data_IF_055349137650
#
_entry.id   IF_055349137650
#
_cell.length_a   1.000
_cell.length_b   1.000
_cell.length_c   1.000
_cell.angle_alpha   90.00
_cell.angle_beta   90.00
_cell.angle_gamma   90.00
#
_symmetry.space_group_name_H-M   'P 1'
#
loop_
_entity.id
_entity.type
_entity.pdbx_description
1 polymer ?
#
# COMPACT_ATOMS: atom_id res chain seq x y z
N UNK A 1 30.43 -35.05 17.69
CA UNK A 1 30.68 -34.55 19.24
C UNK A 1 31.79 -33.46 19.43
N UNK A 2 31.65 -32.48 19.16
CA UNK A 2 32.66 -31.24 19.63
C UNK A 2 32.06 -30.81 20.98
N UNK A 3 32.65 -31.09 21.90
CA UNK A 3 32.40 -30.22 23.29
C UNK A 3 32.45 -28.79 22.96
N UNK A 4 31.72 -27.59 23.88
CA UNK A 4 31.79 -26.36 23.92
C UNK A 4 33.20 -26.19 24.48
N UNK A 5 34.00 -25.13 24.13
CA UNK A 5 34.94 -24.75 25.20
C UNK A 5 34.94 -24.53 26.53
N UNK A 6 35.39 -25.35 27.41
CA UNK A 6 35.79 -24.89 29.04
C UNK A 6 36.38 -23.66 28.86
N UNK A 7 35.56 -22.61 29.19
CA UNK A 7 36.25 -21.28 29.82
C UNK A 7 35.66 -20.43 31.21
N UNK A 8 36.39 -20.28 32.19
CA UNK A 8 36.58 -19.75 33.62
C UNK A 8 36.71 -18.68 33.93
N UNK A 9 36.09 -17.94 32.92
CA UNK A 9 36.39 -16.46 33.42
C UNK A 9 34.93 -15.61 33.27
N UNK A 10 34.62 -14.22 33.28
CA UNK A 10 33.11 -13.70 33.33
C UNK A 10 33.25 -13.15 32.08
N UNK A 11 34.56 -12.56 31.24
CA UNK A 11 34.45 -12.51 29.49
C UNK A 11 34.05 -13.41 28.35
N UNK A 12 34.28 -14.87 29.38
CA UNK A 12 33.85 -16.47 28.33
C UNK A 12 32.35 -15.83 27.71
N UNK A 13 31.50 -15.35 28.23
CA UNK A 13 30.02 -15.58 27.98
C UNK A 13 29.86 -14.25 26.83
N UNK A 14 30.68 -13.25 26.67
CA UNK A 14 30.34 -12.49 25.76
C UNK A 14 31.63 -12.95 24.09
N UNK A 15 32.29 -13.97 24.53
CA UNK A 15 33.16 -14.45 23.61
C UNK A 15 32.54 -15.51 23.02
N UNK A 16 31.61 -16.15 23.86
CA UNK A 16 30.65 -17.46 23.69
C UNK A 16 30.05 -17.15 22.74
N UNK A 17 28.78 -15.72 22.89
CA UNK A 17 27.81 -15.51 22.25
C UNK A 17 27.98 -14.66 20.62
N UNK A 18 29.43 -14.18 20.95
CA UNK A 18 30.08 -13.24 19.70
C UNK A 18 30.38 -14.68 18.25
N UNK A 19 30.72 -15.34 18.69
CA UNK A 19 31.09 -16.78 18.23
C UNK A 19 29.62 -17.15 17.50
N UNK A 20 28.75 -17.71 18.62
CA UNK A 20 27.14 -18.44 17.79
C UNK A 20 26.27 -16.86 16.78
N UNK A 21 26.57 -15.64 17.11
CA UNK A 21 26.10 -14.57 16.16
C UNK A 21 26.59 -14.87 15.39
N UNK A 22 28.04 -14.45 15.41
CA UNK A 22 28.75 -14.77 13.99
C UNK A 22 28.35 -15.99 13.48
N UNK A 23 28.26 -17.34 13.80
CA UNK A 23 27.86 -18.66 12.77
C UNK A 23 26.46 -18.28 12.21
N UNK A 24 25.36 -17.96 13.06
CA UNK A 24 24.57 -17.44 12.63
C UNK A 24 23.78 -16.60 11.55
N UNK A 25 24.61 -15.27 11.31
CA UNK A 25 25.15 -14.28 10.09
C UNK A 25 25.32 -14.94 9.00
N UNK A 26 26.49 -15.76 9.15
CA UNK A 26 27.36 -16.22 8.15
C UNK A 26 26.36 -16.99 7.47
N UNK A 27 25.53 -17.98 7.98
CA UNK A 27 24.84 -19.04 7.73
C UNK A 27 23.25 -18.24 7.11
N UNK A 28 22.62 -17.34 7.62
CA UNK A 28 21.61 -16.28 7.53
C UNK A 28 22.12 -15.69 6.04
N UNK A 29 22.81 -14.97 5.65
CA UNK A 29 23.63 -14.31 4.19
C UNK A 29 24.56 -14.88 3.38
N UNK A 30 25.09 -16.28 3.63
CA UNK A 30 25.75 -17.11 2.83
C UNK A 30 25.03 -17.78 1.90
N UNK A 31 23.88 -18.69 2.24
CA UNK A 31 23.25 -20.03 1.08
C UNK A 31 22.39 -20.69 1.46
N UNK A 32 21.80 -19.83 2.33
CA UNK A 32 20.07 -20.30 2.95
C UNK A 32 20.23 -21.17 4.43
N UNK A 33 19.86 -21.26 5.41
CA UNK A 33 19.61 -21.84 6.41
C UNK A 33 18.70 -23.22 6.35
N UNK A 34 19.29 -24.15 6.13
CA UNK A 34 19.15 -25.27 6.68
C UNK A 34 17.58 -25.63 7.46
N UNK A 35 16.81 -26.34 7.63
CA UNK A 35 16.11 -26.57 9.25
C UNK A 35 16.96 -27.10 10.22
N UNK A 36 17.76 -28.26 10.04
CA UNK A 36 18.68 -28.73 10.61
C UNK A 36 20.33 -27.74 11.22
N UNK A 37 20.27 -26.88 10.34
CA UNK A 37 21.01 -25.95 10.64
C UNK A 37 20.45 -24.89 11.68
N UNK A 38 19.33 -24.47 11.25
CA UNK A 38 18.38 -23.49 12.00
C UNK A 38 18.23 -24.15 13.60
N UNK A 39 17.79 -25.54 13.80
CA UNK A 39 17.90 -25.86 14.96
C UNK A 39 18.80 -25.94 16.20
N UNK A 40 19.98 -26.14 15.01
CA UNK A 40 21.11 -25.92 16.13
C UNK A 40 22.15 -25.03 16.13
N UNK A 41 21.93 -23.90 15.61
CA UNK A 41 21.78 -22.46 15.62
C UNK A 41 20.79 -21.87 16.75
N UNK A 42 19.48 -22.34 17.07
CA UNK A 42 19.06 -22.13 18.01
C UNK A 42 19.11 -22.72 19.12
N UNK A 43 19.42 -24.34 19.55
CA UNK A 43 20.27 -25.08 20.30
C UNK A 43 21.74 -24.39 20.98
N UNK A 44 22.31 -23.82 20.52
CA UNK A 44 23.48 -22.73 20.46
C UNK A 44 23.07 -21.93 21.62
N UNK A 45 21.98 -21.32 21.23
CA UNK A 45 21.66 -19.91 21.87
C UNK A 45 21.03 -20.24 23.14
N UNK A 46 20.10 -21.41 22.89
CA UNK A 46 19.42 -22.04 24.34
C UNK A 46 20.73 -22.48 25.18
N UNK A 47 21.35 -23.15 24.69
CA UNK A 47 22.36 -23.48 25.55
C UNK A 47 23.31 -22.52 26.46
N UNK A 48 23.56 -21.30 25.64
CA UNK A 48 24.13 -20.28 25.97
C UNK A 48 23.38 -19.87 27.18
N UNK A 49 21.98 -19.54 27.28
CA UNK A 49 20.72 -18.91 28.14
C UNK A 49 20.51 -19.90 29.24
N UNK A 50 20.73 -20.80 29.04
CA UNK A 50 20.99 -21.44 30.33
C UNK A 50 22.38 -21.94 31.10
N UNK A 51 23.01 -21.63 30.58
CA UNK A 51 24.50 -21.43 31.09
C UNK A 51 24.86 -20.31 31.54
N UNK A 52 24.19 -19.52 31.76
CA UNK A 52 24.47 -17.38 32.08
C UNK A 52 24.77 -17.56 33.47
N UNK A 53 25.84 -16.99 33.83
CA UNK A 53 25.87 -16.78 35.14
C UNK A 53 24.66 -15.71 35.52
N UNK A 54 24.16 -15.87 36.81
CA UNK A 54 23.26 -14.83 37.39
C UNK A 54 23.64 -13.69 37.59
N UNK A 55 24.69 -13.44 37.89
CA UNK A 55 25.31 -12.07 37.79
C UNK A 55 25.66 -11.20 36.19
N UNK A 56 25.59 -11.87 34.75
CA UNK A 56 25.60 -11.85 34.03
C UNK A 56 24.06 -11.24 33.10
N UNK A 57 23.00 -11.61 34.05
CA UNK A 57 21.39 -10.86 34.06
C UNK A 57 21.72 -9.37 34.33
N UNK A 58 20.67 -8.68 34.22
CA UNK A 58 20.03 -7.39 34.46
C UNK A 58 20.17 -7.25 35.88
N UNK A 59 20.52 -6.76 36.68
CA UNK A 59 20.19 -6.74 38.10
C UNK A 59 18.96 -5.71 38.02
N UNK A 60 18.44 -4.90 37.45
CA UNK A 60 17.03 -4.13 37.76
C UNK A 60 16.57 -4.08 36.39
N UNK A 61 15.40 -4.04 35.50
CA UNK A 61 14.49 -3.86 34.47
C UNK A 61 13.24 -3.07 34.94
N UNK A 62 13.14 -2.38 34.43
CA UNK A 62 12.00 -1.14 34.83
C UNK A 62 10.96 -1.58 33.78
N UNK A 63 9.82 -1.31 33.46
CA UNK A 63 8.74 -1.20 32.62
C UNK A 63 8.49 0.49 33.16
N UNK A 64 8.66 1.68 32.11
CA UNK A 64 8.37 2.49 32.35
C UNK A 64 7.38 3.39 32.95
N UNK A 65 7.30 4.11 33.79
CA UNK A 65 6.12 5.27 34.13
C UNK A 65 6.31 6.09 33.64
N UNK A 66 5.15 6.58 32.53
CA UNK A 66 4.69 7.81 31.98
C UNK A 66 4.37 7.86 30.53
N UNK A 67 2.72 8.35 29.87
CA UNK A 67 3.20 8.33 28.93
C UNK A 67 2.82 9.04 27.70
N UNK A 68 4.03 8.62 26.84
CA UNK A 68 4.07 9.61 25.61
C UNK A 68 4.23 9.08 24.60
N UNK A 69 3.89 9.77 23.61
CA UNK A 69 3.36 9.29 21.96
C UNK A 69 4.34 8.73 21.23
N UNK A 70 5.60 8.41 21.92
CA UNK A 70 6.06 6.99 21.08
C UNK A 70 6.41 6.29 21.97
N UNK A 71 6.26 5.17 21.98
CA UNK A 71 6.09 3.72 22.65
C UNK A 71 7.09 3.56 23.90
N UNK A 72 6.65 3.18 24.67
CA UNK A 72 7.58 2.83 26.21
C UNK A 72 8.61 2.06 26.28
N UNK A 73 10.13 2.21 26.04
CA UNK A 73 10.84 1.24 25.89
C UNK A 73 11.61 0.56 27.38
N UNK A 74 11.87 -0.41 27.52
CA UNK A 74 12.04 -0.90 28.59
C UNK A 74 13.72 -0.26 29.48
N UNK A 75 13.45 -0.46 30.30
CA UNK A 75 15.04 -0.03 31.05
C UNK A 75 15.70 -1.00 31.58
N UNK A 76 17.44 -1.20 31.16
CA UNK A 76 18.30 -2.39 31.36
C UNK A 76 19.38 -1.62 32.38
N UNK A 77 19.87 -2.03 33.53
CA UNK A 77 20.85 -2.33 34.13
C UNK A 77 21.91 -3.38 34.03
N UNK A 78 23.22 -3.16 34.10
CA UNK A 78 24.07 -4.39 34.09
C UNK A 78 24.92 -4.12 34.76
N UNK A 79 25.74 -5.24 35.36
CA UNK A 79 26.66 -4.88 36.40
C UNK A 79 28.32 -4.32 35.93
N UNK A 80 28.12 -4.64 34.49
CA UNK A 80 29.17 -4.72 32.99
C UNK A 80 28.79 -4.49 32.08
N UNK A 81 29.50 -2.99 31.16
CA UNK A 81 29.09 -3.36 29.65
C UNK A 81 29.24 -4.34 28.64
N UNK A 82 30.01 -5.35 29.17
CA UNK A 82 30.09 -6.72 28.36
C UNK A 82 29.08 -7.84 28.07
N UNK A 83 28.17 -7.47 29.97
CA UNK A 83 27.15 -7.64 29.69
C UNK A 83 25.55 -7.59 29.45
N UNK A 84 25.91 -6.34 28.85
CA UNK A 84 25.21 -5.50 28.09
C UNK A 84 24.43 -5.95 26.65
N UNK A 85 26.34 -5.74 26.41
CA UNK A 85 26.60 -6.18 24.58
C UNK A 85 26.63 -8.40 24.45
N UNK A 86 26.53 -8.58 25.25
CA UNK A 86 26.37 -10.23 25.65
C UNK A 86 24.86 -10.42 25.41
N UNK A 87 24.28 -9.52 26.02
CA UNK A 87 22.68 -10.29 26.21
C UNK A 87 22.20 -9.50 25.02
N UNK A 88 22.82 -8.41 24.23
CA UNK A 88 22.06 -7.95 22.94
C UNK A 88 22.75 -8.34 21.76
N UNK A 89 23.49 -9.35 22.08
CA UNK A 89 24.30 -10.46 20.68
C UNK A 89 23.53 -11.57 20.67
N UNK A 90 22.83 -12.19 21.82
CA UNK A 90 21.92 -13.06 22.05
C UNK A 90 20.66 -12.77 21.39
N UNK A 91 20.03 -11.88 21.62
CA UNK A 91 18.67 -11.10 21.13
C UNK A 91 18.53 -10.76 19.78
N UNK A 92 19.95 -10.20 19.01
CA UNK A 92 20.37 -10.13 17.84
C UNK A 92 19.98 -11.61 17.05
N UNK A 93 21.02 -12.61 17.92
CA UNK A 93 21.02 -14.05 17.28
C UNK A 93 19.53 -14.15 16.80
N UNK A 94 18.40 -13.86 18.06
CA UNK A 94 17.41 -14.32 17.96
C UNK A 94 16.23 -13.64 16.97
N UNK A 95 16.76 -12.50 16.70
CA UNK A 95 15.76 -12.07 15.86
C UNK A 95 16.54 -12.51 14.71
N UNK A 96 17.66 -12.71 14.18
CA UNK A 96 17.83 -13.33 12.61
C UNK A 96 17.08 -14.90 12.61
N UNK A 97 17.50 -15.72 13.99
CA UNK A 97 16.82 -16.92 13.54
C UNK A 97 15.41 -16.95 13.43
N UNK A 98 14.83 -15.93 13.95
CA UNK A 98 13.35 -15.58 14.04
C UNK A 98 12.97 -15.12 12.44
N UNK A 99 13.57 -14.13 11.94
CA UNK A 99 13.33 -13.55 10.30
C UNK A 99 13.39 -14.72 9.60
N UNK A 100 14.81 -16.14 10.37
CA UNK A 100 14.42 -17.28 9.14
C UNK A 100 13.87 -18.83 9.08
N UNK A 101 13.40 -18.13 10.48
CA UNK A 101 12.21 -19.48 10.98
C UNK A 101 11.19 -19.86 10.33
N UNK A 102 11.59 -21.87 9.58
CA UNK A 102 10.45 -22.44 9.35
C UNK A 102 9.10 -21.76 10.16
N UNK A 103 7.78 -22.50 9.16
CA UNK A 103 6.58 -21.36 9.05
C UNK A 103 6.16 -22.51 10.75
N UNK A 104 6.54 -23.86 11.29
CA UNK A 104 6.07 -24.27 12.33
C UNK A 104 6.90 -24.43 13.13
N UNK A 105 8.27 -24.00 13.22
CA UNK A 105 9.30 -24.50 14.42
C UNK A 105 9.25 -23.15 15.18
N UNK A 106 8.54 -21.42 15.10
CA UNK A 106 8.63 -20.39 15.87
C UNK A 106 8.53 -20.63 17.16
N UNK A 107 7.89 -22.09 17.74
CA UNK A 107 7.85 -22.05 19.35
C UNK A 107 9.59 -22.63 19.64
N UNK A 108 9.87 -22.48 19.09
CA UNK A 108 11.51 -23.61 19.46
C UNK A 108 12.67 -22.55 19.84
N UNK A 109 12.25 -21.31 19.53
CA UNK A 109 13.10 -20.02 19.36
C UNK A 109 12.71 -19.80 21.41
N UNK A 110 14.16 -19.35 22.02
CA UNK A 110 14.14 -19.33 23.43
C UNK A 110 12.96 -17.75 24.05
N UNK A 111 12.49 -18.21 24.97
CA UNK A 111 12.45 -17.02 25.36
C UNK A 111 13.60 -16.09 25.98
N UNK A 112 13.58 -15.21 26.35
CA UNK A 112 14.33 -13.82 26.54
C UNK A 112 14.00 -12.78 27.18
N UNK A 113 12.93 -12.32 27.14
CA UNK A 113 11.42 -11.66 27.96
C UNK A 113 11.18 -12.11 29.55
N UNK A 114 12.06 -11.55 30.78
CA UNK A 114 11.49 -12.40 32.05
C UNK A 114 10.33 -12.42 32.06
N UNK A 115 9.55 -11.91 31.29
CA UNK A 115 7.87 -11.68 31.19
C UNK A 115 7.42 -13.19 30.89
N UNK A 116 6.85 -13.74 31.71
CA UNK A 116 6.15 -15.28 31.33
C UNK A 116 4.55 -15.01 30.55
N UNK A 117 4.18 -13.92 30.58
CA UNK A 117 2.77 -13.38 30.10
C UNK A 117 2.84 -13.42 27.99
N UNK A 118 3.94 -13.74 27.34
CA UNK A 118 3.97 -13.58 26.27
C UNK A 118 4.11 -15.20 25.24
N UNK A 119 4.06 -15.54 26.56
CA UNK A 119 4.48 -17.43 25.54
C UNK A 119 3.35 -18.20 26.08
N UNK A 120 2.12 -17.77 25.49
CA UNK A 120 1.07 -18.65 25.32
C UNK A 120 1.08 -19.05 23.88
N UNK A 121 0.35 -20.04 23.42
CA UNK A 121 0.81 -20.85 22.13
C UNK A 121 0.64 -20.39 20.96
N UNK A 122 -0.09 -18.72 20.83
CA UNK A 122 -0.40 -18.29 19.35
C UNK A 122 0.63 -17.36 19.71
N UNK A 123 2.02 -17.20 19.85
CA UNK A 123 2.60 -15.62 19.27
C UNK A 123 3.17 -15.80 17.52
N UNK A 124 2.46 -14.56 17.20
CA UNK A 124 3.22 -14.54 15.39
C UNK A 124 4.52 -13.89 15.25
N UNK A 125 5.00 -14.77 14.26
CA UNK A 125 6.44 -13.96 13.72
C UNK A 125 6.55 -12.27 14.20
N UNK A 126 6.00 -11.73 13.69
CA UNK A 126 5.78 -10.41 13.92
C UNK A 126 6.05 -9.94 15.44
N UNK A 127 5.03 -10.28 16.39
CA UNK A 127 5.00 -10.12 17.88
C UNK A 127 6.68 -10.86 18.34
N UNK A 128 7.26 -11.20 18.09
CA UNK A 128 8.34 -12.20 18.51
C UNK A 128 9.20 -11.10 17.96
N UNK A 129 9.51 -10.59 17.00
CA UNK A 129 10.32 -9.63 16.17
C UNK A 129 10.07 -8.76 16.39
N UNK A 130 8.79 -8.16 17.18
CA UNK A 130 8.58 -6.46 18.27
C UNK A 130 9.02 -6.90 19.51
N UNK A 131 9.23 -7.44 20.06
CA UNK A 131 9.68 -7.80 21.36
C UNK A 131 10.94 -8.31 21.54
N UNK A 132 11.86 -8.94 20.77
CA UNK A 132 12.94 -8.69 20.92
C UNK A 132 13.96 -7.25 20.34
N UNK A 133 12.85 -6.06 19.64
CA UNK A 133 13.27 -4.85 19.00
C UNK A 133 13.21 -4.30 20.39
N UNK A 134 11.98 -4.36 21.03
CA UNK A 134 11.81 -3.81 22.28
C UNK A 134 13.21 -3.74 23.25
N UNK A 135 13.16 -5.00 23.42
CA UNK A 135 14.35 -5.32 24.25
C UNK A 135 15.78 -4.66 23.83
N UNK A 136 16.18 -5.05 22.26
CA UNK A 136 17.59 -4.45 21.83
C UNK A 136 17.59 -2.71 21.74
N UNK A 137 16.80 -2.29 21.69
CA UNK A 137 16.13 -0.69 21.97
C UNK A 137 16.61 -0.41 23.22
N UNK A 138 15.86 -1.16 24.43
CA UNK A 138 16.07 -0.87 25.44
C UNK A 138 17.03 -0.79 25.85
N UNK A 139 18.17 -1.51 25.62
CA UNK A 139 19.51 -2.56 26.00
C UNK A 139 20.00 -0.67 25.44
N UNK A 140 20.15 -0.44 24.60
CA UNK A 140 21.01 -0.08 23.62
C UNK A 140 20.92 1.24 24.46
N UNK A 141 19.52 1.83 24.25
CA UNK A 141 19.28 3.44 24.54
C UNK A 141 19.21 3.34 26.21
N UNK A 142 19.22 2.49 27.26
CA UNK A 142 19.23 2.52 28.55
C UNK A 142 21.31 2.69 28.61
N UNK A 143 21.86 1.55 28.12
CA UNK A 143 23.49 1.35 28.76
C UNK A 143 24.38 2.44 27.58
N UNK A 144 23.86 3.03 26.45
CA UNK A 144 24.93 4.46 25.49
C UNK A 144 25.72 3.53 25.05
N UNK A 145 26.10 2.43 24.94
CA UNK A 145 27.68 2.23 25.11
C UNK A 145 27.61 1.84 23.77
N UNK A 146 28.93 2.42 23.03
CA UNK A 146 29.04 2.45 21.36
C UNK A 146 28.33 1.08 20.69
N UNK A 147 29.44 0.29 20.65
CA UNK A 147 29.16 -0.93 20.16
C UNK A 147 27.91 -1.77 20.25
N UNK A 148 27.15 -1.37 21.52
CA UNK A 148 25.29 -1.93 21.36
C UNK A 148 24.90 -1.30 20.99
N UNK A 149 24.73 0.44 20.57
CA UNK A 149 23.72 1.22 19.44
C UNK A 149 24.47 1.29 17.87
N UNK A 150 25.46 0.74 17.89
CA UNK A 150 26.14 0.33 16.44
C UNK A 150 25.50 -0.97 15.77
N UNK A 151 25.20 -1.93 16.74
CA UNK A 151 24.64 -3.54 16.75
C UNK A 151 23.52 -3.48 16.41
N UNK A 152 22.38 -2.78 17.02
CA UNK A 152 20.95 -2.23 17.13
C UNK A 152 20.40 -1.99 15.78
N UNK A 153 21.19 -1.33 14.75
CA UNK A 153 20.68 -0.91 13.79
C UNK A 153 20.28 -1.98 12.52
N UNK A 154 21.04 -2.71 12.58
CA UNK A 154 20.60 -4.11 11.12
C UNK A 154 19.63 -5.10 11.67
N UNK A 155 19.42 -5.45 13.15
CA UNK A 155 18.13 -6.23 13.48
C UNK A 155 17.18 -5.23 13.82
N UNK A 156 17.37 -4.49 14.28
CA UNK A 156 15.78 -3.18 13.99
C UNK A 156 15.09 -3.60 12.47
N UNK A 157 16.14 -3.22 11.56
CA UNK A 157 15.28 -3.92 10.22
C UNK A 157 15.00 -4.99 9.81
N UNK A 158 14.85 -5.67 10.77
CA UNK A 158 14.20 -7.24 10.28
C UNK A 158 12.87 -6.89 11.00
N UNK A 159 12.86 -6.30 12.24
CA UNK A 159 11.61 -5.96 13.27
C UNK A 159 10.16 -4.88 12.25
N UNK A 160 10.90 -4.02 11.64
CA UNK A 160 9.99 -3.19 10.90
C UNK A 160 9.22 -3.64 9.73
N UNK A 161 9.67 -4.62 9.16
CA UNK A 161 8.46 -5.46 8.25
C UNK A 161 7.40 -6.63 8.82
N UNK A 162 7.66 -6.80 10.21
CA UNK A 162 6.95 -7.51 10.92
C UNK A 162 6.04 -6.88 12.10
N UNK A 163 6.31 -5.71 12.23
CA UNK A 163 5.20 -4.60 13.00
C UNK A 163 4.43 -4.12 11.85
N UNK A 164 2.87 -4.89 11.83
CA UNK A 164 1.73 -4.85 11.34
C UNK A 164 1.34 -3.93 11.98
N UNK A 165 1.63 -2.60 12.12
CA UNK A 165 0.94 -1.42 13.23
C UNK A 165 -0.36 -1.80 12.91
N UNK A 166 -1.39 -1.74 13.79
CA UNK A 166 -2.51 -1.30 13.86
C UNK A 166 -2.97 -0.52 12.48
N UNK A 167 -2.69 0.76 12.12
CA UNK A 167 -2.36 1.14 11.18
C UNK A 167 -2.18 1.06 9.69
N UNK A 168 -2.13 -0.42 9.57
CA UNK A 168 -1.26 -0.76 8.21
C UNK A 168 -2.40 -1.56 7.58
N UNK A 169 -3.78 -1.74 8.05
CA UNK A 169 -4.77 -2.15 7.46
C UNK A 169 -5.47 -1.21 6.45
N UNK A 170 -5.11 -0.02 6.53
CA UNK A 170 -6.01 1.30 5.82
C UNK A 170 -5.07 1.75 5.15
N UNK A 171 -5.49 2.59 3.57
CA UNK A 171 -5.07 3.04 2.56
C UNK A 171 -3.84 4.34 3.37
N UNK A 172 -3.27 4.38 2.74
CA UNK A 172 -2.00 5.42 3.29
C UNK A 172 -2.14 6.62 3.14
N UNK A 173 -2.49 7.36 4.19
CA UNK A 173 -2.63 9.26 3.30
C UNK A 173 -1.91 9.96 3.91
N UNK A 174 -1.33 10.90 2.32
CA UNK A 174 -0.55 11.53 3.08
C UNK A 174 -1.48 13.16 2.39
N UNK A 175 -1.23 14.17 3.40
CA UNK A 175 -1.49 15.31 3.90
C UNK A 175 -0.33 16.20 3.43
N UNK A 176 -0.41 17.15 2.26
CA UNK A 176 0.40 17.91 1.84
C UNK A 176 0.61 19.38 2.80
N UNK A 177 1.46 20.05 3.23
CA UNK A 177 0.98 21.03 3.96
C UNK A 177 0.88 21.73 3.16
N UNK A 178 0.68 23.28 3.90
CA UNK A 178 -0.34 24.64 3.36
C UNK A 178 1.20 24.98 2.30
N UNK A 179 2.19 25.23 2.22
CA UNK A 179 3.08 25.32 1.30
C UNK A 179 2.98 24.09 0.02
N UNK A 180 3.38 23.19 -0.07
CA UNK A 180 3.18 22.08 -1.17
C UNK A 180 2.18 22.39 -1.53
N UNK A 181 0.58 22.66 -0.75
CA UNK A 181 -0.80 22.85 -1.67
C UNK A 181 -0.29 23.82 -2.57
N UNK A 182 0.32 25.04 -2.39
CA UNK A 182 0.33 26.66 -2.56
C UNK A 182 1.28 26.47 -3.68
N UNK A 183 2.66 25.40 -3.76
CA UNK A 183 3.41 25.31 -4.77
C UNK A 183 2.92 24.41 -5.84
N UNK A 184 1.92 23.88 -5.34
CA UNK A 184 1.16 22.75 -6.29
C UNK A 184 2.05 21.56 -6.31
N UNK A 185 3.09 21.53 -5.42
CA UNK A 185 4.59 20.44 -5.68
C UNK A 185 4.50 19.72 -4.27
N UNK A 186 4.70 18.49 -3.57
CA UNK A 186 5.27 17.98 -2.94
C UNK A 186 6.58 18.37 -2.70
N UNK A 187 7.21 18.10 -1.38
CA UNK A 187 8.25 17.86 -0.62
C UNK A 187 9.16 16.82 -0.96
N UNK A 188 10.46 15.94 -0.76
CA UNK A 188 11.00 14.75 -1.01
C UNK A 188 10.15 14.04 0.52
N UNK A 189 9.76 14.22 1.25
CA UNK A 189 9.36 13.49 2.57
C UNK A 189 7.70 12.87 2.50
N UNK A 190 7.05 13.55 1.34
CA UNK A 190 5.44 13.73 0.74
C UNK A 190 5.51 12.89 -0.34
N UNK A 191 6.44 13.13 -1.12
CA UNK A 191 6.71 12.32 -2.63
C UNK A 191 7.02 11.27 -2.04
N UNK A 192 8.02 10.81 -1.38
CA UNK A 192 8.97 9.52 -0.90
C UNK A 192 7.64 8.73 -0.06
N UNK A 193 6.82 9.12 1.06
CA UNK A 193 5.66 8.53 1.24
C UNK A 193 4.94 8.52 0.16
N UNK A 194 4.49 8.75 -1.12
CA UNK A 194 3.81 8.42 -1.50
C UNK A 194 3.84 7.46 -2.83
N UNK A 195 5.12 7.53 -3.51
CA UNK A 195 6.09 6.32 -4.06
C UNK A 195 6.22 5.21 -3.51
N UNK A 196 6.17 5.06 -2.02
CA UNK A 196 6.16 3.98 -1.27
C UNK A 196 5.29 3.34 -0.63
N UNK A 197 3.85 4.01 -0.55
CA UNK A 197 2.69 3.31 -0.68
C UNK A 197 2.02 2.68 -1.35
N UNK A 198 2.55 3.46 -3.28
CA UNK A 198 2.29 3.03 -4.45
C UNK A 198 3.03 1.61 -4.67
N UNK A 199 4.60 1.46 -4.08
CA UNK A 199 5.19 0.43 -4.51
C UNK A 199 4.70 -1.01 -3.15
N UNK A 200 3.88 -0.61 -2.08
CA UNK A 200 4.03 -1.59 -0.96
C UNK A 200 2.30 -1.77 -1.22
N UNK A 201 1.71 -1.09 -1.28
CA UNK A 201 0.23 -1.09 -0.96
C UNK A 201 -0.57 -0.89 -2.19
N UNK A 202 0.16 -0.57 -3.42
CA UNK A 202 -0.45 -0.74 -4.66
C UNK A 202 -1.34 0.78 -4.33
N UNK A 203 -1.63 1.60 -3.27
CA UNK A 203 -2.43 2.20 -3.55
C UNK A 203 -2.05 3.39 -2.20
N UNK A 204 -2.65 4.70 -2.70
CA UNK A 204 -2.11 5.96 -1.86
C UNK A 204 -3.32 7.16 -1.52
N UNK A 205 -3.87 7.52 -1.09
CA UNK A 205 -4.62 8.98 -0.67
C UNK A 205 -3.58 9.98 -0.40
N UNK A 206 -4.30 11.06 -1.35
CA UNK A 206 -3.55 12.54 -1.29
C UNK A 206 -4.66 13.24 -0.99
N UNK A 207 -4.72 13.52 0.06
CA UNK A 207 -5.75 14.73 0.67
C UNK A 207 -5.84 15.91 0.19
N UNK A 208 -7.19 16.90 0.54
CA UNK A 208 -6.72 18.06 -0.02
C UNK A 208 -6.11 18.90 -1.03
N UNK A 209 -5.83 18.11 -1.96
CA UNK A 209 -5.66 19.06 -3.12
C UNK A 209 -5.98 19.04 -4.46
N UNK A 210 -7.37 19.21 -4.32
CA UNK A 210 -7.88 19.50 -5.03
C UNK A 210 -9.31 20.42 -4.70
N UNK A 211 -9.23 21.80 -5.17
CA UNK A 211 -10.49 22.39 -5.01
C UNK A 211 -11.84 22.09 -4.78
N UNK A 212 -12.87 21.86 -3.93
CA UNK A 212 -13.89 21.95 -3.57
C UNK A 212 -14.85 22.46 -4.77
N UNK A 213 -14.85 23.86 -4.78
CA UNK A 213 -15.48 24.65 -5.56
C UNK A 213 -15.55 24.01 -7.40
N UNK A 214 -14.52 23.55 -7.82
CA UNK A 214 -13.97 22.48 -9.63
C UNK A 214 -15.14 21.66 -9.25
N UNK A 215 -14.72 20.53 -7.92
CA UNK A 215 -15.52 19.78 -7.51
C UNK A 215 -17.08 19.82 -7.75
N UNK A 216 -17.70 20.55 -7.16
CA UNK A 216 -18.78 21.00 -6.68
C UNK A 216 -19.54 21.19 -8.42
N UNK A 217 -18.81 22.36 -9.18
CA UNK A 217 -18.91 22.59 -10.53
C UNK A 217 -19.10 21.15 -11.29
N UNK A 218 -18.36 20.51 -11.52
CA UNK A 218 -18.30 19.42 -12.62
C UNK A 218 -19.32 18.55 -11.65
N UNK A 219 -18.91 18.49 -10.64
CA UNK A 219 -20.35 17.23 -9.99
C UNK A 219 -21.88 16.97 -10.16
N UNK A 220 -21.94 18.72 -10.11
CA UNK A 220 -23.84 19.30 -10.48
C UNK A 220 -23.74 18.37 -11.99
N UNK A 221 -22.92 18.50 -13.01
CA UNK A 221 -23.55 18.18 -14.28
C UNK A 221 -23.56 16.93 -14.24
N UNK A 222 -21.87 16.42 -13.80
CA UNK A 222 -21.97 14.78 -14.00
C UNK A 222 -23.07 13.86 -13.31
N UNK A 223 -23.69 14.99 -12.10
CA UNK A 223 -25.09 13.87 -11.61
C UNK A 223 -25.89 13.94 -12.36
N UNK A 224 -26.57 15.03 -13.07
CA UNK A 224 -27.48 15.16 -13.77
C UNK A 224 -27.46 13.98 -15.17
N UNK A 225 -26.21 14.27 -15.58
CA UNK A 225 -25.83 13.01 -16.88
C UNK A 225 -25.79 11.87 -16.50
N UNK A 226 -25.79 11.37 -14.87
CA UNK A 226 -26.04 10.05 -14.09
C UNK A 226 -27.48 9.66 -14.29
N UNK A 227 -28.36 10.78 -14.03
CA UNK A 227 -29.47 10.52 -14.22
C UNK A 227 -30.23 10.41 -15.40
N UNK A 228 -29.65 11.16 -16.35
CA UNK A 228 -30.39 10.65 -17.89
C UNK A 228 -29.48 9.58 -18.45
N UNK A 229 -28.45 8.89 -17.95
CA UNK A 229 -28.29 7.68 -18.52
C UNK A 229 -28.55 6.53 -17.49
N UNK A 230 -29.41 6.80 -16.31
CA UNK A 230 -29.98 5.87 -15.40
C UNK A 230 -31.46 5.74 -16.46
N UNK A 231 -31.85 6.72 -16.90
CA UNK A 231 -33.21 6.66 -17.41
C UNK A 231 -33.43 6.13 -18.93
N UNK A 232 -31.81 6.03 -19.67
CA UNK A 232 -32.09 4.74 -20.40
C UNK A 232 -31.99 3.34 -19.86
N UNK A 233 -32.87 3.08 -18.43
CA UNK A 233 -32.64 2.01 -18.27
C UNK A 233 -31.65 0.59 -18.49
N UNK A 234 -32.31 -0.59 -19.28
CA UNK A 234 -31.38 -1.89 -19.64
C UNK A 234 -29.96 -1.29 -20.49
N UNK A 235 -30.36 -0.16 -21.58
CA UNK A 235 -29.30 0.56 -22.62
C UNK A 235 -28.39 1.46 -21.56
N UNK A 236 -28.52 1.78 -20.88
CA UNK A 236 -27.64 2.55 -19.91
C UNK A 236 -26.42 1.55 -19.48
N UNK A 237 -25.10 2.22 -19.23
CA UNK A 237 -23.47 2.41 -19.45
C UNK A 237 -23.40 1.66 -18.35
N UNK A 238 -23.68 -0.05 -17.98
CA UNK A 238 -23.89 -0.28 -16.78
C UNK A 238 -22.51 -0.67 -15.96
N UNK A 239 -21.88 -0.87 -15.30
CA UNK A 239 -20.75 -1.95 -14.67
C UNK A 239 -20.62 -2.99 -13.99
N UNK A 240 -20.97 -4.19 -14.34
CA UNK A 240 -21.85 -5.41 -13.81
C UNK A 240 -23.06 -5.35 -13.30
N UNK A 241 -23.15 -4.33 -12.51
CA UNK A 241 -25.06 -4.40 -11.82
C UNK A 241 -25.63 -3.03 -11.80
N UNK A 242 -27.15 -2.77 -12.36
CA UNK A 242 -27.53 -1.49 -12.76
C UNK A 242 -27.38 -0.54 -11.24
N UNK A 243 -26.17 -1.00 -9.82
CA UNK A 243 -25.93 0.36 -9.10
C UNK A 243 -24.56 0.59 -9.83
N UNK A 244 -23.78 0.66 -10.48
CA UNK A 244 -22.56 0.96 -11.09
C UNK A 244 -22.92 1.56 -12.02
N UNK A 245 -22.92 2.45 -12.46
CA UNK A 245 -22.90 3.38 -14.14
C UNK A 245 -21.38 4.01 -14.35
N UNK A 246 -21.03 3.46 -15.55
CA UNK A 246 -19.99 4.20 -16.04
C UNK A 246 -20.37 5.39 -16.97
N UNK A 247 -19.63 6.48 -16.72
CA UNK A 247 -20.10 7.61 -17.23
C UNK A 247 -19.01 8.77 -17.88
N UNK A 248 -18.77 9.42 -18.80
CA UNK A 248 -17.92 9.85 -19.56
C UNK A 248 -18.05 11.37 -18.61
N UNK A 249 -16.40 12.28 -17.77
CA UNK A 249 -16.69 13.40 -17.97
C UNK A 249 -17.15 14.81 -19.38
N UNK A 250 -17.83 15.36 -19.41
CA UNK A 250 -17.56 16.44 -20.86
C UNK A 250 -16.81 16.70 -21.10
N UNK A 251 -15.88 16.16 -22.21
CA UNK A 251 -14.85 16.63 -22.77
C UNK A 251 -14.62 18.08 -23.48
N UNK A 252 -14.95 19.36 -23.16
CA UNK A 252 -15.24 20.44 -23.59
C UNK A 252 -14.63 21.76 -22.29
N UNK A 253 -13.81 22.21 -22.81
CA UNK A 253 -13.44 23.57 -21.83
C UNK A 253 -14.21 24.04 -20.79
N UNK A 254 -15.57 24.37 -20.99
CA UNK A 254 -16.06 24.66 -19.80
C UNK A 254 -16.70 23.80 -18.63
N UNK A 255 -16.29 22.34 -18.61
CA UNK A 255 -15.72 21.14 -17.63
C UNK A 255 -14.87 21.06 -17.00
N UNK A 256 -13.78 21.36 -18.21
CA UNK A 256 -12.35 20.71 -17.71
C UNK A 256 -11.54 21.93 -16.70
N UNK A 257 -11.27 21.40 -15.50
CA UNK A 257 -10.65 21.75 -14.45
C UNK A 257 -9.32 21.20 -14.26
N UNK A 258 -7.85 22.32 -14.58
CA UNK A 258 -6.78 21.73 -14.40
C UNK A 258 -5.97 21.13 -13.00
N UNK A 259 -7.54 21.36 -11.99
CA UNK A 259 -6.92 20.97 -10.80
C UNK A 259 -7.53 19.33 -10.63
N UNK A 260 -8.73 19.64 -11.03
CA UNK A 260 -8.93 17.88 -11.46
C UNK A 260 -8.38 16.71 -12.44
N UNK A 261 -8.02 16.70 -13.79
CA UNK A 261 -8.11 16.51 -14.68
C UNK A 261 -6.18 16.38 -15.15
N UNK A 262 -5.40 17.33 -14.32
CA UNK A 262 -4.16 17.42 -15.07
C UNK A 262 -3.06 17.60 -13.49
N UNK A 263 -4.20 17.32 -12.27
CA UNK A 263 -3.64 17.73 -11.30
C UNK A 263 -2.01 17.43 -10.92
N UNK A 264 -1.21 18.81 -10.38
CA UNK A 264 0.51 18.52 -10.83
C UNK A 264 1.01 17.37 -9.64
N UNK A 265 0.45 17.57 -8.65
CA UNK A 265 0.32 16.69 -7.25
C UNK A 265 0.73 15.21 -8.02
N UNK A 266 -0.48 14.96 -8.52
CA UNK A 266 -1.09 13.28 -8.64
C UNK A 266 0.26 13.17 -10.14
N UNK A 267 0.16 14.30 -11.02
CA UNK A 267 1.27 14.19 -11.93
C UNK A 267 2.63 13.74 -11.55
N UNK A 268 2.80 14.50 -10.52
CA UNK A 268 4.36 14.32 -9.69
C UNK A 268 4.80 13.22 -9.25
N UNK A 269 3.40 12.01 -8.50
CA UNK A 269 3.67 11.32 -8.24
C UNK A 269 3.77 10.14 -9.30
N UNK A 270 2.90 10.09 -10.32
CA UNK A 270 2.24 9.35 -10.82
C UNK A 270 3.86 9.40 -12.37
N UNK A 271 4.96 9.92 -12.45
CA UNK A 271 5.66 10.89 -12.86
C UNK A 271 6.87 10.06 -12.10
N UNK A 272 6.55 10.09 -10.84
CA UNK A 272 7.98 9.15 -9.94
C UNK A 272 7.33 8.22 -9.90
N UNK A 273 6.58 7.14 -9.98
CA UNK A 273 6.59 5.91 -10.34
C UNK A 273 6.54 5.12 -11.44
N UNK A 274 5.96 5.94 -13.01
CA UNK A 274 6.15 5.71 -14.32
C UNK A 274 7.05 5.98 -15.00
N UNK A 275 7.97 6.98 -14.61
CA UNK A 275 8.69 7.80 -15.33
C UNK A 275 8.24 9.19 -16.10
N UNK A 276 9.49 9.79 -16.67
CA UNK A 276 8.83 11.08 -17.15
C UNK A 276 7.95 12.03 -18.02
N UNK A 277 7.04 12.07 -17.58
CA UNK A 277 5.65 12.52 -18.81
C UNK A 277 4.76 11.17 -19.40
N UNK A 278 4.37 10.63 -18.39
CA UNK A 278 2.96 9.22 -18.58
C UNK A 278 2.23 9.76 -19.76
N UNK A 279 1.70 9.13 -20.29
CA UNK A 279 0.78 8.99 -21.16
C UNK A 279 -0.74 8.66 -20.41
N UNK A 280 -1.37 10.11 -20.85
CA UNK A 280 -3.16 9.90 -20.32
C UNK A 280 -4.30 9.39 -21.37
N UNK A 281 -4.41 8.54 -21.22
CA UNK A 281 -5.24 7.91 -22.48
C UNK A 281 -6.79 7.26 -22.09
N UNK A 282 -6.86 7.56 -21.08
CA UNK A 282 -8.20 7.36 -20.73
C UNK A 282 -8.62 8.29 -19.66
N UNK A 283 -9.87 8.50 -19.87
CA UNK A 283 -10.61 9.38 -18.67
C UNK A 283 -12.31 9.00 -19.00
N UNK A 284 -12.41 8.35 -17.64
CA UNK A 284 -14.37 8.11 -17.69
C UNK A 284 -14.51 8.45 -16.13
N UNK A 285 -15.72 8.05 -15.53
CA UNK A 285 -16.21 7.90 -14.20
C UNK A 285 -17.03 6.91 -13.78
N UNK A 286 -16.69 6.27 -12.43
CA UNK A 286 -17.51 5.04 -11.78
C UNK A 286 -18.73 5.99 -11.15
N UNK A 287 -20.06 5.97 -11.30
CA UNK A 287 -21.50 6.75 -10.69
C UNK A 287 -22.10 5.57 -9.66
N UNK A 288 -22.00 5.44 -8.57
CA UNK A 288 -22.75 4.53 -7.77
C UNK A 288 -24.09 5.27 -7.24
N UNK A 289 -24.99 4.21 -8.06
CA UNK A 289 -26.40 4.92 -8.04
C UNK A 289 -27.08 4.42 -7.06
N UNK A 290 -28.00 5.34 -6.14
CA UNK A 290 -29.27 4.84 -5.11
C UNK A 290 -29.77 3.59 -6.09
N UNK A 291 -30.28 2.63 -5.10
CA UNK A 291 -30.90 1.99 -5.75
C UNK A 291 -32.40 2.14 -6.45
N UNK A 292 -32.90 1.58 -7.72
CA UNK A 292 -34.17 2.08 -7.57
C UNK A 292 -35.35 1.84 -6.55
N UNK A 293 -36.23 1.68 -6.81
CA UNK A 293 -37.44 1.18 -5.87
C UNK A 293 -37.38 -0.46 -6.16
N UNK A 294 -37.49 -1.21 -4.83
CA UNK A 294 -37.88 -3.03 -5.41
C UNK A 294 -36.06 -3.13 -5.78
N UNK A 295 -35.41 -2.93 -6.14
CA UNK A 295 -33.97 -3.14 -6.59
C UNK A 295 -33.23 -3.33 -5.23
N UNK A 296 -32.62 -4.72 -5.14
CA UNK A 296 -31.56 -5.29 -4.37
C UNK A 296 -29.91 -4.37 -4.30
N UNK A 297 -29.33 -3.81 -3.63
CA UNK A 297 -28.00 -3.12 -4.02
C UNK A 297 -27.13 -4.47 -3.92
N UNK A 298 -26.45 -4.46 -4.95
CA UNK A 298 -25.30 -5.47 -5.63
C UNK A 298 -24.04 -5.13 -5.64
N UNK A 299 -23.38 -5.86 -4.58
CA UNK A 299 -22.00 -5.32 -4.56
C UNK A 299 -21.44 -6.36 -5.88
N UNK A 300 -19.97 -5.37 -6.44
CA UNK A 300 -19.57 -6.24 -7.42
C UNK A 300 -18.80 -7.72 -7.53
N UNK A 301 -18.07 -8.12 -8.14
CA UNK A 301 -17.35 -9.30 -7.95
C UNK A 301 -15.80 -8.26 -7.80
N UNK A 302 -14.75 -8.86 -6.51
CA UNK A 302 -13.56 -8.47 -6.45
C UNK A 302 -13.42 -8.67 -7.98
N UNK A 303 -12.52 -7.85 -8.68
CA UNK A 303 -11.13 -7.75 -10.06
C UNK A 303 -10.42 -7.07 -10.14
N UNK A 304 -9.48 -7.04 -10.73
CA UNK A 304 -8.87 -5.96 -11.49
C UNK A 304 -8.94 -5.35 -12.92
N UNK A 305 -8.95 -4.17 -12.75
CA UNK A 305 -9.12 -3.68 -14.32
C UNK A 305 -7.84 -4.46 -15.01
N UNK A 306 -6.95 -4.75 -14.71
CA UNK A 306 -5.78 -5.25 -15.86
C UNK A 306 -6.30 -6.74 -16.15
N UNK A 307 -6.95 -7.61 -16.59
CA UNK A 307 -8.04 -8.53 -16.88
C UNK A 307 -6.72 -9.06 -18.13
N UNK A 308 -5.72 -8.99 -18.41
CA UNK A 308 -4.55 -8.95 -19.88
C UNK A 308 -3.17 -9.45 -19.36
N UNK A 309 -2.66 -10.00 -20.35
CA UNK A 309 -1.73 -10.16 -19.48
C UNK A 309 -0.18 -8.99 -19.44
N UNK A 310 -0.01 -8.72 -18.14
CA UNK A 310 0.63 -7.28 -18.30
C UNK A 310 1.57 -7.75 -17.64
N UNK A 311 2.53 -6.50 -17.34
CA UNK A 311 4.11 -6.46 -16.22
C UNK A 311 4.10 -6.92 -15.14
N UNK A 312 5.16 -7.79 -14.38
CA UNK A 312 5.09 -7.38 -13.09
C UNK A 312 5.62 -6.40 -12.21
N UNK A 313 5.52 -5.02 -13.02
CA UNK A 313 6.27 -3.84 -12.27
C UNK A 313 5.03 -2.94 -13.04
N UNK A 314 5.17 -1.72 -12.22
CA UNK A 314 4.44 -0.42 -12.44
C UNK A 314 4.12 -0.32 -14.23
N UNK A 315 2.95 -0.16 -15.05
CA UNK A 315 2.77 0.42 -15.85
C UNK A 315 1.98 1.30 -16.20
N UNK A 316 0.83 1.30 -15.48
CA UNK A 316 -0.17 2.37 -15.40
C UNK A 316 -0.54 2.05 -13.87
N UNK A 317 -1.25 3.75 -13.94
CA UNK A 317 -1.72 3.93 -12.57
C UNK A 317 -3.24 4.94 -12.51
N UNK A 318 -4.05 4.30 -12.07
CA UNK A 318 -5.43 5.30 -11.75
C UNK A 318 -5.41 6.26 -11.12
N UNK A 319 -5.84 7.16 -11.62
CA UNK A 319 -6.23 8.49 -10.50
C UNK A 319 -7.27 8.83 -10.50
N UNK A 320 -7.93 7.57 -9.61
CA UNK A 320 -9.56 8.33 -9.03
C UNK A 320 -9.57 9.67 -8.37
N UNK A 321 -10.57 10.61 -8.51
CA UNK A 321 -11.27 11.84 -7.83
C UNK A 321 -12.62 11.86 -7.51
N UNK A 322 -12.59 11.76 -6.64
CA UNK A 322 -13.79 11.62 -5.92
C UNK A 322 -14.72 13.29 -5.86
N UNK A 323 -15.94 13.09 -6.65
CA UNK A 323 -17.18 14.46 -7.19
C UNK A 323 -17.66 14.71 -5.80
N UNK A 324 -17.93 13.62 -4.26
CA UNK A 324 -17.96 13.69 -3.38
C UNK A 324 -17.12 12.86 -2.21
N UNK A 325 -17.47 13.27 -0.89
CA UNK A 325 -17.04 12.40 -0.06
C UNK A 325 -17.29 10.94 -0.31
N UNK A 326 -16.70 9.81 0.12
CA UNK A 326 -16.68 8.25 -0.24
C UNK A 326 -16.58 7.70 1.15
N UNK A 327 -17.84 7.18 1.89
CA UNK A 327 -17.87 6.45 2.31
C UNK A 327 -18.24 5.07 2.29
N UNK A 328 -18.48 4.07 3.22
CA UNK A 328 -19.18 2.92 3.60
C UNK A 328 -20.57 2.92 3.31
N UNK A 329 -21.17 3.88 3.88
CA UNK A 329 -22.16 3.82 3.88
C UNK A 329 -23.29 4.46 2.17
N UNK A 330 -22.01 5.29 1.75
CA UNK A 330 -22.57 5.40 0.42
C UNK A 330 -21.43 4.61 -1.24
N UNK A 331 -21.53 3.51 -0.32
CA UNK A 331 -20.90 2.80 -1.65
C UNK A 331 -19.19 3.04 -1.96
N UNK A 332 -18.43 3.84 -1.40
CA UNK A 332 -16.53 3.43 -1.30
C UNK A 332 -16.13 2.62 -1.84
N UNK A 333 -15.22 2.39 -2.43
CA UNK A 333 -14.43 1.25 -3.25
C UNK A 333 -13.68 0.34 -2.02
N UNK A 334 -14.61 -1.04 -2.07
CA UNK A 334 -13.53 -1.99 -1.32
C UNK A 334 -12.36 -2.10 -2.37
N UNK A 335 -11.32 -2.49 -1.15
CA UNK A 335 -10.03 -2.19 -1.46
C UNK A 335 -8.71 -3.25 -1.56
N UNK A 336 -8.23 -4.27 -2.07
CA UNK A 336 -7.46 -5.43 -1.17
C UNK A 336 -5.84 -4.78 -1.31
N UNK A 337 -5.32 -4.05 -0.28
CA UNK A 337 -4.52 -3.32 -0.64
C UNK A 337 -3.40 -4.10 -0.49
N UNK A 338 -2.21 -3.86 -1.50
CA UNK A 338 -1.05 -4.98 -1.52
C UNK A 338 -0.79 -6.14 -2.81
N UNK A 339 -3.00 -6.31 -3.03
CA UNK A 339 -2.67 -7.44 -4.57
C UNK A 339 -2.11 -7.28 -5.76
N UNK A 340 -1.94 -5.77 -6.21
CA UNK A 340 -0.99 -5.37 -7.02
C UNK A 340 0.05 -6.18 -7.77
N UNK A 341 0.66 -7.10 -6.86
CA UNK A 341 1.92 -7.44 -6.95
C UNK A 341 1.36 -9.19 -7.76
N UNK A 342 -0.07 -8.80 -8.12
CA UNK A 342 -0.53 -10.35 -8.68
C UNK A 342 -0.44 -10.18 -10.33
N UNK A 343 -0.92 -11.43 -10.97
CA UNK A 343 -1.00 -11.56 -12.16
C UNK A 343 -1.90 -12.05 -12.86
N UNK A 344 -2.44 -12.23 -14.10
CA UNK A 344 -3.02 -12.90 -14.84
C UNK A 344 -3.83 -14.40 -14.52
N UNK A 345 -3.04 -14.93 -13.87
CA UNK A 345 -3.56 -16.29 -13.59
C UNK A 345 -4.07 -16.52 -12.20
N UNK A 346 -4.55 -15.35 -11.13
CA UNK A 346 -5.13 -15.08 -10.23
C UNK A 346 -7.16 -14.70 -11.11
N UNK A 347 -6.58 -14.43 -12.23
CA UNK A 347 -8.44 -14.14 -12.43
C UNK A 347 -9.16 -15.50 -13.57
N UNK A 348 -10.21 -15.33 -12.76
CA UNK A 348 -11.47 -15.68 -13.95
C UNK A 348 -12.16 -14.96 -15.39
N UNK A 349 -12.67 -15.87 -16.01
CA UNK A 349 -13.19 -14.87 -17.34
C UNK A 349 -12.37 -14.94 -18.32
N UNK A 350 -12.47 -14.67 -19.75
CA UNK A 350 -11.62 -14.53 -21.00
C UNK A 350 -11.91 -12.99 -20.82
N UNK A 351 -10.63 -12.34 -21.39
CA UNK A 351 -10.38 -11.20 -22.07
C UNK A 351 -11.62 -10.38 -22.80
N UNK A 352 -12.18 -9.55 -22.22
CA UNK A 352 -13.29 -8.55 -22.91
C UNK A 352 -14.55 -9.78 -22.83
N UNK A 353 -14.76 -10.84 -21.75
CA UNK A 353 -16.17 -11.07 -21.08
C UNK A 353 -16.43 -10.20 -20.42
N UNK A 354 -17.59 -10.16 -20.29
CA UNK A 354 -18.46 -9.43 -19.28
C UNK A 354 -18.19 -9.79 -17.23
N UNK A 355 -17.47 -10.87 -17.20
CA UNK A 355 -17.00 -11.51 -16.22
C UNK A 355 -15.34 -11.52 -15.87
N UNK A 356 -14.23 -10.58 -16.88
CA UNK A 356 -13.29 -10.88 -16.94
C UNK A 356 -12.41 -9.76 -16.17
N UNK A 357 -11.43 -10.04 -15.48
CA UNK A 357 -11.05 -9.24 -14.60
C UNK A 357 -11.23 -9.76 -13.37
N UNK A 358 -12.38 -10.90 -12.61
CA UNK A 358 -12.52 -11.22 -11.46
C UNK A 358 -11.70 -11.95 -10.69
N UNK A 359 -11.26 -12.03 -9.59
CA UNK A 359 -10.51 -12.86 -9.22
C UNK A 359 -11.25 -14.10 -8.40
N UNK A 360 -10.08 -15.16 -8.37
CA UNK A 360 -10.71 -16.94 -8.23
C UNK A 360 -11.17 -16.54 -6.43
N UNK A 361 -11.97 -16.94 -6.37
CA UNK A 361 -12.80 -17.28 -4.91
C UNK A 361 -11.34 -18.27 -3.78
N UNK A 362 -10.49 -18.94 -4.46
CA UNK A 362 -9.54 -19.41 -3.13
C UNK A 362 -8.49 -18.51 -3.52
N UNK A 363 -7.98 -17.69 -4.44
CA UNK A 363 -6.90 -16.46 -3.88
C UNK A 363 -7.49 -15.32 -3.01
N UNK A 364 -9.31 -15.25 -3.08
CA UNK A 364 -9.43 -14.03 -2.09
C UNK A 364 -9.08 -14.79 -0.41
N UNK A 365 -9.56 -15.83 -0.16
CA UNK A 365 -9.23 -16.48 0.79
C UNK A 365 -7.81 -16.71 1.48
N UNK A 366 -7.02 -16.72 0.33
CA UNK A 366 -5.84 -17.08 0.70
C UNK A 366 -5.32 -15.56 0.80
N UNK A 367 -5.64 -14.16 0.20
CA UNK A 367 -5.51 -12.96 0.51
C UNK A 367 -6.31 -12.49 2.00
N UNK A 368 -7.22 -13.41 2.10
CA UNK A 368 -8.30 -12.24 3.84
C UNK A 368 -7.52 -12.66 4.93
N UNK A 369 -6.79 -14.41 4.79
CA UNK A 369 -6.08 -14.69 5.55
C UNK A 369 -4.57 -13.87 6.09
N UNK A 370 -4.01 -13.17 5.15
CA UNK A 370 -2.94 -12.51 5.27
C UNK A 370 -3.43 -10.78 5.55
N UNK A 371 -3.55 -10.45 4.66
CA UNK A 371 -4.71 -8.63 4.74
C UNK A 371 -5.90 -8.83 3.86
N UNK A 372 -7.07 -8.81 4.92
CA UNK A 372 -8.53 -8.70 4.51
C UNK A 372 -8.88 -7.07 3.64
N UNK A 373 -9.66 -7.26 3.13
CA UNK A 373 -10.10 -5.88 2.17
C UNK A 373 -10.33 -4.86 3.23
N UNK A 374 -10.40 -3.87 2.77
CA UNK A 374 -11.08 -2.38 3.23
C UNK A 374 -12.23 -1.26 2.90
N UNK A 375 -12.64 -0.88 3.10
CA UNK A 375 -13.53 0.24 2.68
C UNK A 375 -13.40 1.97 3.01
N UNK A 376 -13.03 2.17 2.74
CA UNK A 376 -12.29 3.64 3.32
C UNK A 376 -13.26 4.88 3.14
N UNK A 377 -12.89 5.58 4.02
CA UNK A 377 -13.23 7.00 3.91
C UNK A 377 -12.45 7.65 3.02
N UNK A 378 -12.85 8.27 2.10
CA UNK A 378 -12.46 9.05 1.09
C UNK A 378 -13.21 10.57 0.93
N UNK A 379 -12.40 11.36 1.47
CA UNK A 379 -12.74 13.11 1.61
C UNK A 379 -12.73 13.73 0.17
N UNK A 380 -13.97 14.67 0.16
CA UNK A 380 -14.23 15.39 -1.13
C UNK A 380 -12.48 16.20 -0.97
N UNK A 381 -12.32 16.21 -2.00
CA UNK A 381 -11.10 17.18 -2.19
C UNK A 381 -9.66 16.12 -2.67
N UNK A 382 -9.94 15.25 -2.35
CA UNK A 382 -8.97 14.08 -2.32
C UNK A 382 -8.34 13.41 -3.84
N UNK A 383 -7.34 12.99 -4.04
CA UNK A 383 -6.99 11.92 -5.02
C UNK A 383 -6.76 10.73 -4.46
N UNK A 384 -6.92 9.61 -5.04
CA UNK A 384 -6.64 8.46 -4.72
C UNK A 384 -5.71 7.95 -6.07
N UNK A 385 -4.66 7.57 -5.91
CA UNK A 385 -3.43 7.12 -6.82
C UNK A 385 -3.53 5.67 -6.51
N UNK A 386 -3.73 5.06 -7.53
CA UNK A 386 -4.12 3.55 -7.60
C UNK A 386 -3.08 2.65 -8.83
N UNK A 387 -2.77 0.97 -8.58
CA UNK A 387 -1.72 0.76 -9.31
C UNK A 387 -3.11 -0.38 -10.01
N UNK A 388 -3.33 -0.11 -11.34
CA UNK A 388 -4.34 -0.95 -12.56
C UNK A 388 -4.14 -2.08 -12.21
N UNK A 389 -3.40 -2.62 -11.62
CA UNK A 389 -3.41 -4.55 -10.68
C UNK A 389 -4.38 -4.18 -10.01
N UNK A 390 -4.16 -3.49 -8.94
CA UNK A 390 -5.00 -3.67 -7.25
C UNK A 390 -6.31 -3.60 -7.69
N UNK A 391 -6.65 -5.01 -6.77
CA UNK A 391 -7.72 -6.09 -6.41
C UNK A 391 -8.65 -4.99 -6.17
N UNK A 392 -9.85 -4.74 -6.25
CA UNK A 392 -11.30 -4.10 -5.71
C UNK A 392 -12.20 -4.53 -6.17
N UNK A 393 -13.44 -4.04 -5.53
CA UNK A 393 -15.24 -3.84 -5.87
C UNK A 393 -15.51 -2.83 -5.42
N UNK A 394 -16.48 -2.66 -6.69
CA UNK A 394 -17.61 -1.15 -6.60
C UNK A 394 -18.52 -1.79 -5.29
N UNK A 395 -19.02 -0.80 -4.66
CA UNK A 395 -19.64 -1.55 -3.93
C UNK A 395 -21.39 -0.48 -3.32
N UNK A 396 -21.86 -1.30 -3.09
CA UNK A 396 -23.33 -0.32 -3.36
C UNK A 396 -23.78 0.43 -2.57
N UNK A 397 -24.55 1.14 -3.03
CA UNK A 397 -24.14 2.80 -2.13
C UNK A 397 -26.45 2.68 -1.85
N UNK A 398 -26.00 2.72 -0.84
CA UNK A 398 -27.56 2.62 -0.18
C UNK A 398 -28.58 3.78 0.42
N UNK A 399 -27.42 5.09 -0.40
CA UNK A 399 -28.04 6.24 0.35
C UNK A 399 -28.59 6.58 -0.57
N UNK A 400 -29.57 8.36 -0.78
CA UNK A 400 -30.36 9.08 -1.71
C UNK A 400 -29.45 9.39 -2.54
N UNK A 401 -28.18 10.20 -2.89
CA UNK A 401 -27.42 10.17 -3.51
C UNK A 401 -26.23 10.04 -4.11
N UNK A 402 -26.11 10.26 -5.45
CA UNK A 402 -25.61 9.81 -6.79
C UNK A 402 -24.21 10.25 -5.98
N UNK A 403 -22.99 8.96 -6.19
CA UNK A 403 -22.02 8.88 -5.70
C UNK A 403 -20.87 8.55 -6.92
N UNK A 404 -20.61 9.99 -7.43
CA UNK A 404 -19.32 9.91 -8.66
C UNK A 404 -17.70 10.18 -8.53
N UNK A 405 -17.17 9.08 -8.97
CA UNK A 405 -15.87 9.20 -8.79
C UNK A 405 -15.10 9.28 -10.29
N UNK A 406 -14.56 10.03 -10.35
CA UNK A 406 -13.40 10.05 -11.99
C UNK A 406 -12.38 9.10 -11.94
N UNK A 407 -12.14 8.42 -13.01
CA UNK A 407 -11.21 7.37 -13.17
C UNK A 407 -10.31 7.96 -14.36
N UNK A 408 -9.28 8.52 -14.37
CA UNK A 408 -8.17 8.46 -15.29
C UNK A 408 -7.12 7.59 -14.96
N UNK A 409 -6.48 7.09 -16.27
CA UNK A 409 -4.97 6.17 -16.14
C UNK A 409 -4.06 6.92 -17.03
N UNK A 410 -2.57 6.69 -16.26
CA UNK A 410 -1.50 6.93 -16.66
C UNK A 410 -0.76 6.15 -16.65
N UNK A 411 0.13 5.55 -18.39
CA UNK A 411 0.37 4.95 -18.34
C UNK A 411 2.13 5.28 -18.34
N UNK A 412 2.58 4.31 -17.95
CA UNK A 412 4.42 4.38 -18.29
C UNK A 412 4.96 5.23 -20.08
N UNK A 413 5.45 5.62 -20.40
CA UNK A 413 5.74 6.63 -21.46
C UNK A 413 6.14 5.24 -23.02
N UNK A 414 7.20 4.12 -22.00
CA UNK A 414 7.49 2.79 -22.71
C UNK A 414 6.07 2.03 -23.20
N UNK A 415 4.77 2.18 -22.29
CA UNK A 415 4.09 1.45 -22.72
C UNK A 415 2.94 1.62 -23.68
N UNK A 416 2.92 0.52 -24.68
CA UNK A 416 2.54 0.67 -25.99
C UNK A 416 1.07 1.11 -26.06
N UNK A 417 0.70 1.71 -24.89
CA UNK A 417 -1.50 1.42 -25.43
C UNK A 417 -1.34 2.97 -26.33
N UNK A 418 -2.54 2.06 -27.25
CA UNK A 418 -2.88 3.01 -28.30
C UNK A 418 -3.79 4.20 -28.35
N UNK A 419 -4.63 3.48 -27.51
CA UNK A 419 -6.03 4.13 -26.59
C UNK A 419 -5.60 5.90 -26.78
N UNK A 420 -6.89 6.86 -27.35
CA UNK A 420 -6.67 8.00 -27.49
C UNK A 420 -7.79 8.44 -26.79
N UNK A 421 -7.78 10.15 -26.15
CA UNK A 421 -8.77 10.63 -25.64
C UNK A 421 -9.50 11.18 -27.23
N UNK A 422 -10.84 11.62 -26.89
CA UNK A 422 -11.39 12.35 -27.37
C UNK A 422 -11.73 13.70 -26.77
N UNK A 423 -11.83 15.39 -27.52
CA UNK A 423 -11.74 15.84 -26.67
C UNK A 423 -12.33 17.38 -28.03
N UNK A 424 -12.90 17.93 -27.27
CA UNK A 424 -13.42 18.95 -28.03
C UNK A 424 -12.20 20.25 -28.11
N UNK A 425 -12.30 20.89 -29.56
CA UNK A 425 -10.99 21.56 -30.08
C UNK A 425 -11.02 22.85 -29.18
N UNK A 426 -12.28 23.05 -28.47
CA UNK A 426 -11.94 24.12 -27.49
C UNK A 426 -11.32 24.27 -25.98
N UNK A 427 -10.55 22.62 -26.07
CA UNK A 427 -9.66 22.41 -24.92
C UNK A 427 -8.49 22.59 -25.13
N UNK A 428 -8.11 22.59 -26.71
CA UNK A 428 -6.66 22.64 -26.97
C UNK A 428 -5.96 23.94 -26.43
N UNK A 429 -6.57 24.80 -26.84
CA UNK A 429 -5.65 25.89 -25.88
C UNK A 429 -5.66 26.04 -24.72
N UNK A 430 -6.31 25.34 -23.85
CA UNK A 430 -6.15 24.94 -22.32
C UNK A 430 -4.56 24.27 -21.97
N UNK A 431 -4.57 22.78 -22.77
CA UNK A 431 -3.73 22.11 -22.39
C UNK A 431 -2.39 22.43 -23.25
N UNK A 432 -2.41 23.46 -24.40
CA UNK A 432 -1.12 23.88 -24.69
C UNK A 432 -0.31 24.96 -23.90
N UNK A 433 -1.44 25.81 -23.31
CA UNK A 433 -1.07 26.98 -22.66
C UNK A 433 -0.21 26.23 -20.92
N UNK A 434 -0.86 25.08 -20.27
CA UNK A 434 -0.42 24.19 -19.04
C UNK A 434 1.00 23.75 -19.51
N UNK A 435 0.87 23.11 -20.94
CA UNK A 435 2.34 22.65 -21.54
C UNK A 435 3.25 23.73 -21.32
N UNK A 436 2.97 24.59 -22.13
CA UNK A 436 3.97 25.82 -22.14
C UNK A 436 4.59 27.01 -21.16
N UNK A 437 3.58 26.40 -19.96
CA UNK A 437 3.89 26.84 -18.45
C UNK A 437 4.71 25.86 -17.75
N UNK A 438 5.11 24.54 -18.13
CA UNK A 438 5.33 23.37 -17.77
C UNK A 438 4.41 23.31 -16.64
N UNK A 439 3.82 23.04 -16.33
CA UNK A 439 2.71 22.50 -15.42
C UNK A 439 1.85 21.44 -16.04
N UNK A 440 1.54 21.13 -17.72
CA UNK A 440 1.08 19.81 -18.16
C UNK A 440 1.49 18.25 -17.20
N UNK A 441 2.87 17.89 -17.49
CA UNK A 441 3.66 16.84 -17.52
C UNK A 441 3.01 15.28 -17.67
N UNK A 442 2.40 15.75 -18.62
CA UNK A 442 1.41 14.54 -19.27
C UNK A 442 1.68 14.30 -20.73
N UNK A 443 1.75 13.05 -21.58
CA UNK A 443 1.75 12.96 -23.01
C UNK A 443 0.43 12.80 -23.40
N UNK A 444 -0.43 13.47 -23.98
CA UNK A 444 -2.28 13.58 -23.62
C UNK A 444 -2.52 12.98 -25.66
N UNK A 445 -2.46 11.99 -25.96
CA UNK A 445 -2.83 11.78 -27.59
C UNK A 445 -4.33 11.73 -27.27
N UNK A 446 -4.32 12.91 -28.11
CA UNK A 446 -6.11 13.59 -28.56
C UNK A 446 -6.96 13.15 -29.85
N UNK A 447 -7.72 12.46 -30.03
CA UNK A 447 -8.78 13.11 -31.48
C UNK A 447 -9.42 14.57 -31.30
N UNK A 448 -9.09 15.40 -32.11
CA UNK A 448 -9.67 16.89 -31.58
C UNK A 448 -11.61 16.59 -32.60
N UNK A 449 -12.60 16.73 -32.11
CA UNK A 449 -13.70 17.00 -32.39
C UNK A 449 -14.13 18.58 -32.08
N UNK A 450 -14.90 19.18 -33.27
CA UNK A 450 -15.30 20.49 -32.30
C UNK A 450 -16.30 20.14 -31.39
N UNK A 451 -16.43 21.68 -30.35
CA UNK A 451 -16.70 21.28 -29.02
C UNK A 451 -18.82 20.93 -28.93
N UNK A 452 -19.04 21.39 -29.97
CA UNK A 452 -20.76 20.88 -30.05
C UNK A 452 -20.75 19.27 -30.54
N UNK A 453 -20.06 18.29 -31.17
CA UNK A 453 -19.98 17.17 -31.28
C UNK A 453 -19.30 16.41 -30.29
N UNK A 454 -18.40 16.69 -29.32
CA UNK A 454 -17.96 16.40 -28.38
C UNK A 454 -19.30 16.49 -26.91
N UNK A 455 -19.86 17.33 -26.68
CA UNK A 455 -21.02 17.62 -25.68
C UNK A 455 -22.42 16.84 -26.54
N UNK A 456 -22.42 16.50 -27.68
CA UNK A 456 -23.62 15.55 -27.97
C UNK A 456 -23.11 13.94 -28.24
N UNK A 457 -22.06 13.50 -28.53
CA UNK A 457 -21.51 12.51 -28.48
C UNK A 457 -21.06 11.59 -27.30
N UNK A 458 -20.52 12.28 -25.95
CA UNK A 458 -19.74 11.74 -24.96
C UNK A 458 -20.55 11.05 -24.05
N UNK A 459 -21.84 11.06 -24.26
CA UNK A 459 -22.77 10.36 -22.90
C UNK A 459 -23.07 9.12 -24.06
N UNK A 460 -22.72 8.80 -25.06
CA UNK A 460 -22.86 7.58 -25.94
C UNK A 460 -21.99 7.02 -26.17
N UNK A 461 -20.26 7.13 -25.86
CA UNK A 461 -19.30 6.56 -25.89
C UNK A 461 -19.25 4.89 -25.11
N UNK A 462 -18.22 4.52 -25.72
CA UNK A 462 -18.35 2.98 -25.34
C UNK A 462 -17.82 2.88 -23.63
N UNK A 463 -18.14 1.84 -23.00
CA UNK A 463 -18.36 1.89 -21.63
C UNK A 463 -17.81 -0.11 -21.55
N UNK A 464 -16.70 -0.66 -20.09
CA UNK A 464 -16.73 -1.50 -19.97
C UNK A 464 -15.35 -2.00 -20.91
N UNK A 465 -15.89 -3.10 -21.54
CA UNK A 465 -14.71 -3.78 -22.96
C UNK A 465 -14.56 -3.12 -23.74
N UNK A 466 -14.95 -1.75 -24.37
CA UNK A 466 -14.68 -1.03 -25.05
C UNK A 466 -13.27 -0.61 -25.25
N UNK A 467 -12.97 -0.51 -24.28
CA UNK A 467 -11.00 -0.04 -24.10
C UNK A 467 -10.63 -0.69 -23.68
N UNK A 468 -9.71 -1.10 -24.58
CA UNK A 468 -7.80 -1.89 -24.38
C UNK A 468 -7.00 -1.66 -23.88
N UNK A 469 -6.85 -1.48 -22.44
CA UNK A 469 -5.74 -1.40 -21.88
C UNK A 469 -4.40 -2.00 -22.10
N UNK A 470 -4.88 -3.00 -22.93
CA UNK A 470 -2.96 -3.95 -23.29
C UNK A 470 -2.53 -2.49 -24.16
N UNK A 471 -1.36 -3.86 -24.58
CA UNK A 471 -0.13 -2.68 -25.27
C UNK A 471 0.01 -3.38 -26.81
N UNK A 472 0.07 -2.82 -27.49
CA UNK A 472 0.46 -3.66 -28.87
C UNK A 472 1.51 -4.62 -29.10
N UNK A 473 2.08 -5.38 -30.22
CA UNK A 473 2.99 -6.49 -29.76
C UNK A 473 4.31 -5.62 -30.09
#
# INVERSE_FOLDING_TARGET
MAAAPSLTGDQDQLHSMTLILGQTINKAFGYQISEPEWERLVSMVQTWLDKLPSNVNPFSRSQSVTPSAVGELPYFWFLQDFHASARQYALIALTILAAFAPLNQLSMLPSVCDDAELITADVSKGDLLEAYAIEICGIAFTTNIPSVLVNSFGPIAYSTKAASSPGLHWPAVVRPSASEIKNSRLDERSLEKAVRHIHQDGLVVIEDVVPHEDIDQLNTKMVEDARVLQNMGDKGPFNYNQGNLQQDAPPVAEFFYPSIFTNPIATQITSAVLGPRPKWTFCSANAAMPPLPGASPQRQPVHSDADFAHPSHPFALVVNVPLVTMTPENGSTELWLGTHQTDITFQEGAHGERASGRIKENHLRDREAIRPPVQPIVKKGSVVLRDLRLWHAGMPNPSDQVRIMLAMIHFAPWYRNTMRLEFGDNLKPVLEKLDQQGQLGLDIPVDWVSGEEALQGYLNRGFGNSYDFNQTP
#
